data_IF_935042113351
#
_entry.id   IF_935042113351
#
_cell.length_a   1.000
_cell.length_b   1.000
_cell.length_c   1.000
_cell.angle_alpha   90.00
_cell.angle_beta   90.00
_cell.angle_gamma   90.00
#
_symmetry.space_group_name_H-M   'P 1'
#
loop_
_entity.id
_entity.type
_entity.pdbx_description
1 polymer ?
#
# COMPACT_ATOMS: atom_id res chain seq x y z
N UNK A 1 -17.56 14.21 8.49
CA UNK A 1 -16.47 13.88 8.76
C UNK A 1 -16.73 12.39 9.05
N UNK A 2 -16.52 11.28 8.64
CA UNK A 2 -16.32 9.86 8.96
C UNK A 2 -15.15 9.54 9.25
N UNK A 3 -14.56 8.20 9.65
CA UNK A 3 -13.45 7.66 10.35
C UNK A 3 -13.49 6.49 9.76
N UNK A 4 -12.40 5.49 8.66
CA UNK A 4 -12.78 4.71 8.50
C UNK A 4 -11.31 3.63 8.14
N UNK A 5 -11.01 2.27 8.43
CA UNK A 5 -10.49 1.36 8.92
C UNK A 5 -10.26 0.48 7.53
N UNK A 6 -8.46 0.51 7.25
CA UNK A 6 -8.08 -0.76 6.34
C UNK A 6 -6.54 -1.72 7.07
N UNK A 7 -7.16 -2.78 6.96
CA UNK A 7 -5.95 -3.54 7.65
C UNK A 7 -4.85 -3.39 6.42
N UNK A 8 -3.70 -3.41 6.84
CA UNK A 8 -2.23 -2.99 5.95
C UNK A 8 -1.92 -4.44 5.50
N UNK A 9 -2.33 -5.67 6.31
CA UNK A 9 -1.45 -6.87 5.58
C UNK A 9 -2.60 -7.59 5.15
N UNK A 10 -3.69 -6.93 5.05
CA UNK A 10 -5.15 -7.23 3.85
C UNK A 10 -4.40 -6.61 2.47
N UNK A 11 -4.19 -5.45 2.01
CA UNK A 11 -3.79 -4.78 1.03
C UNK A 11 -2.66 -5.59 0.57
N UNK A 12 -1.74 -6.06 1.27
CA UNK A 12 -0.88 -6.85 0.42
C UNK A 12 -0.88 -8.62 0.27
N UNK A 13 -1.84 -9.36 0.96
CA UNK A 13 -2.00 -10.87 1.07
C UNK A 13 -3.33 -10.70 0.42
N UNK A 14 -4.36 -10.29 0.26
CA UNK A 14 -5.38 -10.81 -0.15
C UNK A 14 -6.16 -10.12 -1.11
N UNK A 15 -6.42 -10.46 -2.38
CA UNK A 15 -7.68 -10.06 -3.61
C UNK A 15 -8.70 -9.10 -2.93
N UNK A 16 -8.98 -8.93 -1.34
CA UNK A 16 -10.02 -8.43 -1.37
C UNK A 16 -9.41 -7.69 0.38
N UNK A 17 -10.10 -6.73 0.86
CA UNK A 17 -9.59 -5.94 2.00
C UNK A 17 -10.98 -4.88 2.08
N UNK A 18 -11.56 -5.88 3.25
CA UNK A 18 -12.89 -5.02 4.14
C UNK A 18 -12.33 -3.51 4.74
N UNK A 19 -13.43 -2.73 4.55
CA UNK A 19 -12.60 -1.38 5.34
C UNK A 19 -13.98 -0.98 6.09
N UNK A 20 -13.53 -0.53 7.29
CA UNK A 20 -14.89 -0.44 8.19
C UNK A 20 -14.51 0.90 9.12
N UNK A 21 -16.06 1.30 9.18
CA UNK A 21 -16.04 2.66 10.19
C UNK A 21 -15.65 2.25 11.91
N UNK A 22 -16.08 3.66 12.70
CA UNK A 22 -15.63 3.93 13.77
C UNK A 22 -16.63 2.57 14.66
N UNK A 23 -17.87 2.27 14.28
CA UNK A 23 -19.13 1.24 14.43
C UNK A 23 -18.66 0.15 14.35
N UNK A 24 -17.44 -0.26 13.60
CA UNK A 24 -17.33 -1.45 12.82
C UNK A 24 -18.08 -2.04 11.95
N UNK A 25 -19.16 -1.12 11.36
CA UNK A 25 -19.75 -1.54 10.24
C UNK A 25 -18.73 -1.61 8.78
N UNK A 26 -19.12 -2.98 8.05
CA UNK A 26 -18.56 -2.88 6.95
C UNK A 26 -19.18 -1.38 5.99
N UNK A 27 -18.30 -0.84 5.38
CA UNK A 27 -18.95 -0.05 4.62
C UNK A 27 -18.02 -0.17 3.15
N UNK A 28 -16.89 -0.71 2.81
CA UNK A 28 -16.43 -0.74 1.83
C UNK A 28 -15.65 -2.12 1.58
N UNK A 29 -15.53 -2.76 -0.14
CA UNK A 29 -14.74 -3.42 -0.38
C UNK A 29 -13.87 -2.99 -0.87
N UNK A 30 -12.38 -2.93 -0.94
CA UNK A 30 -11.14 -3.16 -1.69
C UNK A 30 -10.86 -3.75 -2.17
N UNK A 31 -10.83 -3.98 -3.95
CA UNK A 31 -10.77 -5.52 -4.37
C UNK A 31 -9.52 -5.43 -5.43
N UNK A 32 -9.03 -6.43 -5.55
CA UNK A 32 -7.68 -5.99 -6.91
C UNK A 32 -6.24 -6.39 -6.29
N UNK A 33 -5.65 -6.58 -7.57
CA UNK A 33 -4.28 -6.47 -7.02
C UNK A 33 -3.33 -6.02 -7.78
N UNK A 34 -1.64 -5.89 -7.17
CA UNK A 34 -0.22 -5.56 -7.30
C UNK A 34 0.02 -6.68 -8.23
N UNK A 35 0.77 -5.89 -9.92
CA UNK A 35 0.83 -7.11 -10.91
C UNK A 35 1.88 -6.58 -11.99
N UNK A 36 2.11 -7.67 -12.80
CA UNK A 36 3.18 -7.06 -13.84
C UNK A 36 2.34 -6.46 -15.17
N UNK A 37 1.00 -6.52 -15.50
CA UNK A 37 0.56 -5.81 -16.93
C UNK A 37 -0.83 -5.27 -16.66
N UNK A 38 -1.77 -4.62 -15.17
CA UNK A 38 -2.88 -4.10 -15.17
C UNK A 38 -3.03 -3.92 -13.91
N UNK A 39 -2.44 -3.25 -13.21
CA UNK A 39 -3.05 -3.08 -11.78
C UNK A 39 -3.93 -2.26 -11.36
N UNK A 40 -4.66 -2.96 -10.91
CA UNK A 40 -6.50 -2.20 -11.21
C UNK A 40 -6.73 -2.38 -9.49
N UNK A 41 -6.86 -1.69 -8.65
CA UNK A 41 -7.88 -1.72 -7.42
C UNK A 41 -9.02 -0.87 -7.82
N UNK A 42 -10.14 -1.41 -7.17
CA UNK A 42 -11.42 -1.09 -7.17
C UNK A 42 -12.01 -1.13 -5.97
N UNK A 43 -12.78 0.18 -5.79
CA UNK A 43 -13.47 0.27 -4.35
C UNK A 43 -15.14 0.35 -4.76
N UNK A 44 -15.72 -1.12 -3.65
CA UNK A 44 -17.09 -1.18 -4.05
C UNK A 44 -17.97 -0.87 -2.33
N UNK A 45 -18.88 -0.39 -2.47
CA UNK A 45 -19.62 -0.01 -1.16
C UNK A 45 -20.18 -1.98 -1.24
N UNK A 46 -20.47 -2.11 0.11
CA UNK A 46 -21.18 -3.56 0.55
C UNK A 46 -21.92 -3.68 -0.50
N UNK A 47 -22.93 -3.31 -0.52
CA UNK A 47 -23.85 -3.82 -1.98
C UNK A 47 -23.58 -4.49 -3.29
N UNK A 48 -21.70 -4.00 -3.24
CA UNK A 48 -21.25 -4.22 -4.73
C UNK A 48 -21.27 -3.45 -5.74
N UNK A 49 -21.78 -2.01 -5.40
CA UNK A 49 -21.52 -0.50 -6.32
C UNK A 49 -20.30 -0.47 -6.71
N UNK A 50 -19.72 -0.35 -7.72
CA UNK A 50 -18.49 0.54 -7.74
C UNK A 50 -18.14 1.57 -7.97
N UNK A 51 -17.66 2.27 -6.91
CA UNK A 51 -17.33 3.81 -6.26
C UNK A 51 -16.20 4.28 -6.95
N UNK A 52 -14.85 3.82 -6.61
CA UNK A 52 -14.19 4.08 -7.37
C UNK A 52 -12.92 3.04 -8.30
N UNK A 53 -11.90 3.53 -8.99
CA UNK A 53 -10.89 2.48 -8.94
C UNK A 53 -9.78 3.66 -9.69
N UNK A 54 -8.33 2.62 -9.16
CA UNK A 54 -7.09 3.29 -9.40
C UNK A 54 -6.08 2.43 -10.35
N UNK A 55 -5.88 2.93 -11.71
CA UNK A 55 -5.45 1.90 -12.47
C UNK A 55 -3.67 2.79 -12.85
N UNK A 56 -2.85 1.79 -12.73
CA UNK A 56 -1.04 2.09 -12.78
C UNK A 56 -1.89 2.24 -14.43
N UNK A 57 -0.95 3.29 -14.87
CA UNK A 57 -0.93 3.97 -16.31
C UNK A 57 0.95 3.32 -16.79
N UNK A 58 1.42 3.68 -15.86
CA UNK A 58 2.96 3.30 -16.16
C UNK A 58 4.13 2.59 -15.52
N UNK A 59 4.75 1.45 -16.34
CA UNK A 59 5.36 0.15 -15.48
C UNK A 59 7.08 0.64 -15.38
N UNK A 60 7.54 2.69 -15.54
CA UNK A 60 8.56 2.92 -15.02
C UNK A 60 8.90 2.82 -14.06
N UNK A 61 10.35 3.57 -13.81
CA UNK A 61 10.70 4.04 -12.59
C UNK A 61 9.81 5.10 -11.85
N UNK A 62 8.78 5.78 -12.40
CA UNK A 62 7.94 6.92 -12.37
C UNK A 62 6.84 6.11 -12.20
N UNK A 63 6.21 5.33 -11.20
CA UNK A 63 4.77 5.32 -11.22
C UNK A 63 3.54 6.00 -11.33
N UNK A 64 3.02 6.24 -12.55
CA UNK A 64 1.45 6.93 -12.61
C UNK A 64 0.76 6.23 -12.30
N UNK A 65 -0.29 6.70 -11.42
CA UNK A 65 -1.97 6.34 -11.45
C UNK A 65 -2.87 6.87 -11.79
N UNK A 66 -3.82 6.75 -12.93
CA UNK A 66 -5.06 6.75 -13.03
C UNK A 66 -6.41 6.93 -11.99
N UNK A 67 -7.00 7.94 -11.25
CA UNK A 67 -8.21 7.57 -10.24
C UNK A 67 -9.45 7.86 -11.50
N UNK A 68 -10.13 6.74 -10.78
CA UNK A 68 -11.53 6.73 -11.61
C UNK A 68 -12.71 6.90 -10.38
N UNK A 69 -13.67 7.29 -10.97
CA UNK A 69 -14.69 7.75 -10.20
C UNK A 69 -16.10 7.80 -11.17
N UNK A 70 -17.03 6.54 -10.57
CA UNK A 70 -18.28 6.63 -11.33
C UNK A 70 -17.62 6.23 -12.86
N UNK A 71 -16.88 5.58 -12.72
CA UNK A 71 -16.37 5.28 -14.28
C UNK A 71 -15.88 6.63 -15.41
N UNK A 72 -15.60 7.87 -14.49
CA UNK A 72 -14.82 8.29 -15.42
C UNK A 72 -13.39 9.00 -14.74
N UNK A 73 -12.52 9.13 -15.77
CA UNK A 73 -11.18 9.85 -15.54
C UNK A 73 -11.40 10.98 -14.45
N UNK A 74 -11.56 11.02 -13.25
CA UNK A 74 -11.58 12.11 -12.23
C UNK A 74 -10.30 12.96 -11.94
N UNK A 75 -8.84 11.79 -11.84
CA UNK A 75 -7.45 12.41 -11.37
C UNK A 75 -6.05 11.44 -11.52
N UNK A 76 -4.90 12.06 -12.06
CA UNK A 76 -3.78 11.57 -11.91
C UNK A 76 -2.58 11.80 -10.67
N UNK A 77 -2.46 10.74 -10.42
CA UNK A 77 -1.06 10.66 -9.24
C UNK A 77 0.39 10.29 -9.41
N UNK A 78 1.44 11.18 -9.51
CA UNK A 78 2.21 10.63 -10.36
C UNK A 78 3.70 10.97 -8.73
N UNK A 79 4.56 9.86 -8.00
CA UNK A 79 5.69 10.34 -7.52
C UNK A 79 6.49 11.05 -8.42
N UNK A 80 6.74 12.20 -7.58
CA UNK A 80 7.62 12.72 -7.52
C UNK A 80 8.89 12.74 -6.95
N UNK A 81 10.37 12.98 -7.38
CA UNK A 81 11.69 13.05 -6.80
C UNK A 81 12.14 14.10 -6.16
N UNK A 82 12.76 13.43 -5.24
CA UNK A 82 13.95 14.57 -4.53
C UNK A 82 13.51 15.64 -3.43
N UNK A 83 11.96 14.94 -2.92
CA UNK A 83 11.82 16.06 -1.12
C UNK A 83 11.35 14.71 -0.39
N UNK A 84 12.41 15.47 0.87
CA UNK A 84 12.44 14.77 2.08
C UNK A 84 11.02 14.98 2.43
N UNK A 85 9.78 15.32 2.29
CA UNK A 85 8.52 16.31 2.35
C UNK A 85 7.88 15.44 1.44
N UNK A 86 7.28 14.50 0.92
CA UNK A 86 6.56 14.16 -0.18
C UNK A 86 5.13 14.55 -0.43
N UNK A 87 5.15 16.08 -0.86
CA UNK A 87 3.79 16.63 -1.50
C UNK A 87 4.08 16.01 -2.91
N UNK A 88 2.37 15.36 -3.13
CA UNK A 88 2.19 14.88 -4.46
C UNK A 88 0.69 15.70 -4.61
N UNK A 89 0.65 15.95 -5.91
CA UNK A 89 -0.46 16.28 -6.77
C UNK A 89 -0.93 15.54 -7.41
N UNK A 90 -2.59 15.32 -7.09
CA UNK A 90 -3.87 15.02 -7.75
C UNK A 90 -4.18 15.34 -8.98
N UNK A 91 -3.31 15.72 -9.45
CA UNK A 91 -4.05 16.38 -10.74
C UNK A 91 -5.40 16.07 -11.60
N UNK A 92 -6.41 17.30 -11.60
CA UNK A 92 -7.59 16.71 -12.04
C UNK A 92 -8.90 17.20 -11.34
N UNK A 93 -8.21 16.60 -9.64
CA UNK A 93 -9.33 16.78 -8.58
C UNK A 93 -8.66 18.14 -8.24
N UNK A 94 -7.81 18.61 -8.61
CA UNK A 94 -7.14 20.12 -7.41
C UNK A 94 -6.39 19.89 -6.26
N UNK A 95 -6.09 18.53 -6.24
CA UNK A 95 -5.45 17.95 -4.78
C UNK A 95 -4.55 17.79 -4.44
N UNK A 96 -3.65 18.00 -2.99
CA UNK A 96 -2.43 18.32 -2.49
C UNK A 96 -2.32 17.26 -1.33
N UNK A 97 -1.39 16.39 -1.68
CA UNK A 97 -1.36 15.71 -0.53
C UNK A 97 -0.22 15.88 0.24
N UNK A 98 -0.01 15.97 1.12
CA UNK A 98 1.55 16.62 2.38
C UNK A 98 1.40 15.36 3.11
N UNK A 99 2.88 14.95 3.37
CA UNK A 99 3.18 13.99 4.37
C UNK A 99 4.60 13.39 4.13
N UNK A 100 4.85 12.21 4.83
CA UNK A 100 5.55 11.42 5.01
C UNK A 100 5.32 9.82 4.72
N UNK A 101 6.09 9.08 3.59
CA UNK A 101 5.82 7.87 3.62
C UNK A 101 6.39 6.82 4.62
N UNK A 102 7.47 7.41 5.05
CA UNK A 102 8.24 6.83 6.45
C UNK A 102 7.42 6.73 8.10
N UNK A 103 6.03 7.80 7.84
CA UNK A 103 5.74 7.82 8.85
C UNK A 103 4.31 7.60 8.69
N UNK A 104 3.87 7.12 7.41
CA UNK A 104 2.73 7.03 7.59
C UNK A 104 1.70 8.05 7.65
N UNK A 105 1.86 9.16 7.85
CA UNK A 105 1.08 10.63 8.05
C UNK A 105 1.03 11.35 6.94
N UNK A 106 -0.47 11.99 6.44
CA UNK A 106 -0.77 12.22 5.27
C UNK A 106 -1.80 13.23 5.75
N UNK A 107 -1.67 14.58 4.57
CA UNK A 107 -3.11 14.99 4.82
C UNK A 107 -3.48 15.16 3.75
N UNK A 108 -4.50 15.78 3.03
CA UNK A 108 -4.72 15.75 1.54
C UNK A 108 -5.55 17.01 1.60
N UNK A 109 -5.69 17.63 0.81
CA UNK A 109 -5.85 19.37 0.75
C UNK A 109 -6.33 19.47 -0.50
N UNK A 110 -7.80 20.34 -0.52
CA UNK A 110 -8.30 20.83 -2.03
C UNK A 110 -8.25 22.61 -1.47
N UNK A 111 -7.34 23.05 -2.13
CA UNK A 111 -7.07 24.17 -1.79
C UNK A 111 -6.41 24.47 -0.22
N UNK A 112 -7.49 25.64 0.57
CA UNK A 112 -7.32 25.79 1.96
C UNK A 112 -8.01 24.43 2.49
N UNK A 113 -8.88 23.67 1.94
CA UNK A 113 -10.05 22.81 2.63
C UNK A 113 -9.45 21.23 3.05
N UNK A 114 -9.10 20.88 3.85
CA UNK A 114 -8.90 19.34 4.56
C UNK A 114 -9.70 18.35 4.14
N UNK A 115 -9.61 17.39 3.11
CA UNK A 115 -10.28 16.47 2.58
C UNK A 115 -10.10 15.28 3.36
N UNK A 116 -8.60 15.03 3.99
CA UNK A 116 -8.73 14.10 5.01
C UNK A 116 -7.27 13.81 5.56
N UNK A 117 -7.40 13.14 6.49
CA UNK A 117 -5.64 12.63 7.31
C UNK A 117 -5.92 10.77 6.88
N UNK A 118 -4.64 10.50 6.60
CA UNK A 118 -4.43 9.02 6.88
C UNK A 118 -3.05 9.50 7.77
N UNK A 119 -3.38 8.42 8.59
CA UNK A 119 -2.15 8.16 9.55
C UNK A 119 -2.25 6.55 9.96
N UNK A 120 -1.18 5.86 10.22
CA UNK A 120 -1.27 4.59 10.38
C UNK A 120 -0.85 4.55 12.00
N UNK A 121 -2.16 4.14 12.87
CA UNK A 121 -2.29 3.65 14.03
C UNK A 121 -1.85 2.46 14.88
N UNK A 122 -1.51 1.35 14.17
CA UNK A 122 -1.12 0.16 14.50
C UNK A 122 -0.04 -0.13 13.70
N UNK A 123 1.00 -0.99 14.14
CA UNK A 123 1.89 -1.91 13.35
C UNK A 123 2.30 -3.27 14.18
N UNK A 124 1.54 -3.51 14.95
CA UNK A 124 1.31 -5.05 15.25
C UNK A 124 0.08 -5.76 14.54
N UNK A 125 0.29 -7.05 13.91
CA UNK A 125 -0.99 -7.95 13.85
C UNK A 125 -1.11 -7.43 12.27
N UNK A 126 -0.14 -6.73 11.59
CA UNK A 126 -0.22 -6.68 10.15
C UNK A 126 -0.46 -4.52 9.75
N UNK A 127 -0.35 -3.99 10.75
CA UNK A 127 -0.67 -2.77 10.33
C UNK A 127 -2.00 -2.23 10.43
N UNK A 128 -2.36 -1.22 10.93
CA UNK A 128 -3.98 -0.53 10.52
C UNK A 128 -3.60 0.93 9.99
N UNK A 129 -4.53 1.09 9.25
CA UNK A 129 -4.39 2.79 8.55
C UNK A 129 -5.66 3.58 9.06
N UNK A 130 -6.02 4.62 9.42
CA UNK A 130 -6.96 5.14 9.93
C UNK A 130 -6.88 6.16 8.72
N UNK A 131 -8.30 6.38 7.91
CA UNK A 131 -8.39 7.75 7.13
C UNK A 131 -9.61 8.50 7.79
N UNK A 132 -9.32 10.27 8.06
CA UNK A 132 -10.46 10.61 8.75
C UNK A 132 -10.76 11.68 7.44
N UNK A 133 -11.96 11.51 7.20
CA UNK A 133 -12.16 11.88 5.70
C UNK A 133 -13.83 13.18 5.93
N UNK A 134 -13.61 13.97 5.40
CA UNK A 134 -14.72 15.08 5.52
C UNK A 134 -16.20 14.65 5.19
N UNK A 135 -15.98 13.93 3.68
CA UNK A 135 -17.64 14.37 3.07
C UNK A 135 -18.08 12.56 2.52
N UNK A 136 -18.64 11.65 2.47
CA UNK A 136 -19.00 10.46 1.90
C UNK A 136 -18.22 10.49 0.68
N UNK A 137 -18.51 11.49 -0.49
CA UNK A 137 -18.09 11.24 -2.00
C UNK A 137 -17.06 11.52 -1.98
N UNK A 138 -15.57 12.03 -0.90
CA UNK A 138 -14.42 11.35 -1.11
C UNK A 138 -13.90 10.33 -0.87
N UNK A 139 -14.67 9.60 0.11
CA UNK A 139 -14.05 8.72 1.00
C UNK A 139 -13.62 7.20 -0.07
N UNK A 140 -13.91 7.04 -0.91
CA UNK A 140 -13.65 5.92 -2.40
C UNK A 140 -12.86 6.40 -3.11
N UNK A 141 -12.49 8.11 -3.02
CA UNK A 141 -10.96 8.21 -3.71
C UNK A 141 -9.90 8.17 -2.69
N UNK A 142 -10.02 8.42 -1.30
CA UNK A 142 -9.26 8.48 -0.66
C UNK A 142 -8.63 7.41 0.17
N UNK A 143 -9.59 6.44 -0.12
CA UNK A 143 -9.29 4.81 0.08
C UNK A 143 -8.06 4.14 -1.25
N UNK A 144 -8.67 4.81 -2.54
CA UNK A 144 -7.80 4.91 -3.63
C UNK A 144 -6.42 5.10 -3.34
N UNK A 145 -6.50 6.86 -2.73
CA UNK A 145 -5.03 7.45 -2.32
C UNK A 145 -4.00 6.20 -0.90
N UNK A 146 -4.83 6.22 -0.41
CA UNK A 146 -4.38 5.71 0.90
C UNK A 146 -3.46 3.88 0.40
N UNK A 147 -4.13 3.36 -0.85
CA UNK A 147 -3.85 1.68 -1.15
C UNK A 147 -2.52 2.94 -1.97
N UNK A 148 -2.31 3.68 -2.92
CA UNK A 148 -1.21 3.93 -3.95
C UNK A 148 0.33 4.27 -2.43
N UNK A 149 -0.33 5.42 -1.59
CA UNK A 149 0.89 5.28 -0.38
C UNK A 149 1.59 4.62 0.45
N UNK A 150 0.42 3.40 1.01
CA UNK A 150 1.03 2.36 1.68
C UNK A 150 2.06 1.33 0.37
N UNK A 151 1.10 0.80 -0.73
CA UNK A 151 2.34 0.71 -1.81
C UNK A 151 3.84 1.52 -1.71
N UNK A 152 3.17 2.72 -2.16
CA UNK A 152 5.15 3.42 -2.23
C UNK A 152 6.17 3.02 -0.92
N UNK A 153 5.52 3.07 -0.05
CA UNK A 153 5.83 2.93 1.47
C UNK A 153 6.72 1.73 1.52
N UNK A 154 5.93 0.81 0.82
CA UNK A 154 6.15 -0.84 1.20
C UNK A 154 7.33 -0.76 -0.12
N UNK A 155 7.62 -0.12 -1.34
CA UNK A 155 8.40 -0.34 -2.34
C UNK A 155 9.60 0.78 -1.86
N UNK A 156 9.95 1.59 -1.25
CA UNK A 156 10.68 2.75 -0.07
C UNK A 156 11.90 1.29 0.60
N UNK A 157 10.69 1.03 1.38
CA UNK A 157 11.38 0.41 2.31
C UNK A 157 12.42 -0.83 1.98
N UNK A 158 11.54 -1.76 0.77
CA UNK A 158 12.50 -2.73 0.11
C UNK A 158 14.21 -2.28 -0.81
N UNK A 159 13.82 -0.81 -1.04
CA UNK A 159 14.52 -0.37 -2.07
C UNK A 159 16.13 0.35 -0.88
N UNK A 160 15.38 0.55 0.52
CA UNK A 160 16.86 0.48 1.47
C UNK A 160 17.11 -0.44 2.08
N UNK A 161 16.86 -1.86 1.73
CA UNK A 161 17.62 -3.00 2.23
C UNK A 161 17.51 -3.99 1.10
N UNK A 162 19.14 -3.56 0.34
CA UNK A 162 18.94 -4.29 -0.61
C UNK A 162 20.10 -5.37 -0.71
N UNK A 163 20.51 -5.52 1.10
CA UNK A 163 21.40 -6.43 1.23
C UNK A 163 21.52 -7.63 2.56
N UNK A 164 20.12 -7.87 2.18
CA UNK A 164 19.66 -9.22 3.14
C UNK A 164 19.24 -10.38 2.52
N UNK A 165 19.55 -10.34 1.19
CA UNK A 165 19.28 -11.25 0.46
C UNK A 165 20.70 -12.10 -0.54
N UNK A 166 21.86 -12.04 -0.14
CA UNK A 166 23.26 -13.01 -0.13
C UNK A 166 23.59 -13.43 0.81
N UNK A 167 23.07 -14.61 1.65
CA UNK A 167 24.50 -15.45 1.96
C UNK A 167 23.52 -16.96 2.41
N UNK A 168 23.74 -17.62 1.22
CA UNK A 168 24.03 -18.43 1.21
C UNK A 168 25.67 -19.40 1.40
N UNK A 169 25.08 -19.87 2.64
CA UNK A 169 26.81 -20.59 3.53
C UNK A 169 26.50 -22.05 3.80
N UNK A 170 26.42 -22.85 3.16
CA UNK A 170 25.96 -24.21 3.81
C UNK A 170 27.58 -24.27 4.79
N UNK A 171 26.56 -24.30 5.92
CA UNK A 171 27.59 -25.02 7.05
C UNK A 171 27.49 -26.50 6.99
N UNK A 172 29.05 -26.94 5.89
CA UNK A 172 29.06 -28.07 6.43
C UNK A 172 29.31 -28.94 7.70
N UNK A 173 28.29 -29.69 7.64
CA UNK A 173 28.08 -30.33 8.79
C UNK A 173 29.47 -31.56 8.54
N UNK A 174 30.04 -31.22 10.08
CA UNK A 174 31.04 -31.95 10.41
C UNK A 174 30.45 -33.34 10.66
N UNK A 175 29.74 -34.16 10.05
CA UNK A 175 29.54 -36.02 10.22
C UNK A 175 30.87 -36.64 10.76
N UNK A 176 30.84 -36.56 11.97
CA UNK A 176 32.05 -37.08 12.60
C UNK A 176 32.79 -38.49 11.81
N UNK A 177 33.82 -38.24 11.97
CA UNK A 177 34.80 -39.22 11.97
C UNK A 177 34.52 -40.77 12.32
N UNK A 178 33.57 -41.52 11.54
CA UNK A 178 33.99 -43.10 11.81
C UNK A 178 35.70 -43.51 11.28
N UNK A 179 36.42 -44.09 12.35
CA UNK A 179 37.56 -44.38 12.09
C UNK A 179 37.30 -46.08 12.00
N UNK A 180 37.48 -46.63 10.55
CA UNK A 180 37.67 -47.88 10.08
C UNK A 180 39.41 -48.10 10.28
N UNK A 181 39.44 -49.07 11.19
CA UNK A 181 40.80 -49.49 11.54
C UNK A 181 40.81 -50.89 10.52
N UNK A 182 41.14 -51.03 9.38
CA UNK A 182 41.75 -51.99 8.54
C UNK A 182 43.52 -52.27 9.45
N UNK A 183 43.29 -53.11 9.99
CA UNK A 183 44.43 -53.71 10.42
C UNK A 183 44.25 -55.63 10.00
N UNK A 184 44.95 -55.67 8.67
CA UNK A 184 45.37 -57.20 8.67
C UNK A 184 46.17 -57.86 9.30
N UNK A 185 45.71 -59.09 9.81
CA UNK A 185 47.07 -59.87 10.25
C UNK A 185 46.82 -61.22 10.88
N UNK A 186 46.75 -61.93 9.77
CA UNK A 186 47.07 -63.95 9.97
C UNK A 186 45.45 -64.54 10.90
#
# INVERSE_FOLDING_TARGET
MRTLYLNQAALSAKATTVIRDTDNQSRYLLVGKWGLRADVLSVYTIAGALEAEVKQESLGLLPRFRLIYHRQTVGRVAKTFGVIREVLFVRGLNWIIMGNLNSGHFKIYHGRDLIATIDQVSQSGGGTIALAIDQQDHEALVICLAAILDRWAKHQSKAFNPLRNHAWAPAAGNIAQFHTNDDRRR
#
